data_IF_532693718501
#
_entry.id   IF_532693718501
#
_cell.length_a   1.000
_cell.length_b   1.000
_cell.length_c   1.000
_cell.angle_alpha   90.00
_cell.angle_beta   90.00
_cell.angle_gamma   90.00
#
_symmetry.space_group_name_H-M   'P 1'
#
loop_
_entity.id
_entity.type
_entity.pdbx_description
1 polymer ?
#
# COMPACT_ATOMS: atom_id res chain seq x y z
N UNK A 1 -14.21 17.19 -3.42
CA UNK A 1 -12.50 17.14 -2.86
C UNK A 1 -13.39 17.16 -1.43
N UNK A 2 -12.68 15.84 -0.59
CA UNK A 2 -13.24 15.73 0.66
C UNK A 2 -11.97 15.74 1.91
N UNK A 3 -12.23 16.14 3.09
CA UNK A 3 -11.33 16.72 3.69
C UNK A 3 -11.34 15.75 5.09
N UNK A 4 -10.42 15.20 5.77
CA UNK A 4 -10.45 14.28 7.17
C UNK A 4 -9.98 15.19 8.17
N UNK A 5 -11.14 15.10 9.14
CA UNK A 5 -10.30 16.36 10.22
C UNK A 5 -10.07 15.45 11.60
N UNK A 6 -9.06 15.72 12.82
CA UNK A 6 -9.35 15.20 13.84
C UNK A 6 -10.22 16.08 15.05
N UNK A 7 -10.43 15.62 16.29
CA UNK A 7 -10.99 15.88 17.21
C UNK A 7 -11.08 17.30 17.60
N UNK A 8 -9.84 18.12 17.15
CA UNK A 8 -9.21 19.80 17.34
C UNK A 8 -9.12 20.52 15.80
N UNK A 9 -10.26 19.39 14.87
CA UNK A 9 -10.91 20.28 13.69
C UNK A 9 -9.70 20.25 12.78
N UNK A 10 -8.14 19.32 13.25
CA UNK A 10 -7.02 19.94 12.45
C UNK A 10 -6.88 18.84 11.06
N UNK A 11 -6.78 19.05 10.07
CA UNK A 11 -6.93 18.33 8.75
C UNK A 11 -5.66 17.58 8.95
N UNK A 12 -6.39 16.33 8.64
CA UNK A 12 -5.27 15.46 8.88
C UNK A 12 -5.03 14.52 7.53
N UNK A 13 -5.88 14.43 6.53
CA UNK A 13 -6.13 14.14 5.18
C UNK A 13 -7.02 14.42 4.53
N UNK A 14 -7.33 14.56 3.22
CA UNK A 14 -7.75 15.14 2.17
C UNK A 14 -7.99 13.88 0.83
N UNK A 15 -8.54 14.04 0.11
CA UNK A 15 -9.16 13.12 -1.25
C UNK A 15 -9.91 13.90 -2.18
N UNK A 16 -8.93 13.88 -3.64
CA UNK A 16 -9.25 14.61 -4.43
C UNK A 16 -10.67 13.72 -4.89
N UNK A 17 -10.63 12.07 -5.29
CA UNK A 17 -11.42 11.41 -5.80
C UNK A 17 -11.52 10.48 -4.63
N UNK A 18 -12.95 10.08 -4.28
CA UNK A 18 -13.29 9.29 -3.52
C UNK A 18 -13.67 9.89 -2.37
N UNK A 19 -13.38 9.80 -1.50
CA UNK A 19 -13.78 9.77 -0.07
C UNK A 19 -13.38 9.03 1.70
N UNK A 20 -13.54 9.64 2.59
CA UNK A 20 -13.42 9.02 4.18
C UNK A 20 -15.16 8.93 4.10
N UNK A 21 -15.19 7.89 5.14
CA UNK A 21 -16.70 7.64 5.84
C UNK A 21 -17.10 8.83 6.23
N UNK A 22 -15.77 9.39 7.28
CA UNK A 22 -16.95 10.82 8.03
C UNK A 22 -15.95 12.21 7.44
N UNK A 23 -16.05 12.21 6.40
CA UNK A 23 -15.10 13.34 5.51
C UNK A 23 -15.98 14.29 5.24
N UNK A 24 -15.35 15.61 5.01
CA UNK A 24 -16.43 16.89 5.15
C UNK A 24 -15.99 17.47 3.68
N UNK A 25 -16.73 17.75 3.36
CA UNK A 25 -16.95 18.00 1.60
C UNK A 25 -16.47 19.39 1.42
N UNK A 26 -15.52 19.72 0.42
CA UNK A 26 -14.96 21.08 0.63
C UNK A 26 -14.80 21.21 -0.70
N UNK A 27 -15.77 22.79 -1.02
CA UNK A 27 -15.98 23.44 -1.99
C UNK A 27 -14.47 24.63 -2.77
N UNK A 28 -14.46 24.99 -1.53
CA UNK A 28 -13.35 25.96 -1.26
C UNK A 28 -12.04 26.01 -1.02
N UNK A 29 -10.93 25.59 -1.66
CA UNK A 29 -9.77 25.27 -1.68
C UNK A 29 -8.61 26.23 -1.22
N UNK A 30 -7.91 26.95 -0.55
CA UNK A 30 -6.29 27.73 -0.81
C UNK A 30 -6.14 27.24 -1.99
N UNK A 31 -5.70 28.30 -3.10
CA UNK A 31 -4.75 27.86 -4.06
C UNK A 31 -3.83 26.84 -4.23
N UNK A 32 -3.19 26.98 -3.20
CA UNK A 32 -1.79 26.22 -2.82
C UNK A 32 -1.96 25.54 -1.87
N UNK A 33 -3.07 24.98 -1.60
CA UNK A 33 -3.30 24.27 -0.47
C UNK A 33 -2.67 22.40 -0.43
N UNK A 34 -2.99 21.77 -1.60
CA UNK A 34 -2.65 20.56 -1.95
C UNK A 34 -0.65 20.53 -2.28
N UNK A 35 0.00 22.14 -2.31
CA UNK A 35 1.32 21.81 -2.33
C UNK A 35 2.06 22.22 -1.23
N UNK A 36 1.12 22.95 -0.62
CA UNK A 36 1.38 23.24 1.12
C UNK A 36 1.38 22.41 2.28
N UNK A 37 0.62 21.42 1.98
CA UNK A 37 -0.36 20.45 2.74
C UNK A 37 0.50 19.59 3.68
N UNK A 38 0.51 19.87 5.26
CA UNK A 38 0.91 18.66 5.76
C UNK A 38 0.01 18.73 7.15
N UNK A 39 0.08 16.80 7.82
CA UNK A 39 -0.99 16.99 8.30
C UNK A 39 -0.84 17.59 9.57
N UNK A 40 -1.93 18.65 10.01
CA UNK A 40 -2.24 19.34 11.07
C UNK A 40 -1.68 20.21 10.74
N UNK A 41 -0.89 20.93 9.59
CA UNK A 41 -0.57 22.33 9.57
C UNK A 41 -1.96 23.36 9.37
N UNK A 42 -3.11 22.78 8.54
CA UNK A 42 -4.32 23.30 8.52
C UNK A 42 -5.54 23.10 9.50
N UNK A 43 -7.12 24.05 9.86
CA UNK A 43 -7.46 23.21 10.58
C UNK A 43 -9.35 24.09 9.46
N UNK A 44 -9.82 23.08 9.96
CA UNK A 44 -10.95 23.46 9.46
C UNK A 44 -12.11 24.28 10.42
N UNK A 45 -12.62 25.55 9.81
CA UNK A 45 -13.20 26.47 10.92
C UNK A 45 -14.26 27.06 10.28
N UNK A 46 -15.60 26.97 10.93
CA UNK A 46 -16.71 27.96 10.17
C UNK A 46 -16.76 27.68 8.49
N UNK A 47 -16.85 26.50 7.95
CA UNK A 47 -16.80 26.16 6.72
C UNK A 47 -15.18 26.12 5.87
N UNK A 48 -14.08 27.33 6.47
CA UNK A 48 -13.19 27.67 5.62
C UNK A 48 -11.86 26.73 6.30
N UNK A 49 -10.91 26.47 5.54
CA UNK A 49 -9.59 26.40 5.81
C UNK A 49 -8.98 27.14 6.12
N UNK A 50 -7.82 27.58 7.44
CA UNK A 50 -7.32 28.54 8.08
C UNK A 50 -5.85 27.47 8.72
N UNK A 51 -4.88 28.46 8.61
CA UNK A 51 -4.00 27.79 8.78
C UNK A 51 -3.60 27.57 10.47
N UNK A 52 -3.14 26.30 11.09
CA UNK A 52 -3.17 26.21 12.41
C UNK A 52 -2.04 26.59 12.91
N UNK A 53 -2.39 27.43 13.80
CA UNK A 53 -1.36 28.79 14.45
C UNK A 53 0.07 27.96 15.87
N UNK A 54 -1.27 26.92 16.12
CA UNK A 54 -0.47 25.54 17.27
C UNK A 54 0.35 24.27 16.27
N UNK A 55 0.19 25.02 14.71
CA UNK A 55 1.33 23.95 13.94
C UNK A 55 2.82 23.98 14.66
N UNK A 56 3.33 23.51 14.93
CA UNK A 56 4.59 22.87 15.22
C UNK A 56 5.39 21.41 14.26
N UNK A 57 5.70 21.76 13.57
CA UNK A 57 6.58 20.98 12.86
C UNK A 57 7.06 20.34 13.94
N UNK A 58 6.13 18.97 14.39
CA UNK A 58 6.90 18.25 15.28
C UNK A 58 7.49 17.49 13.70
N UNK A 59 8.88 17.12 14.43
CA UNK A 59 9.95 16.12 13.17
C UNK A 59 9.42 15.13 13.83
N UNK A 60 7.92 14.43 12.96
CA UNK A 60 8.10 13.17 12.67
C UNK A 60 9.53 13.00 11.88
N UNK A 61 10.30 11.99 12.21
CA UNK A 61 11.26 11.97 12.01
C UNK A 61 11.75 10.92 10.29
N UNK A 62 10.33 11.15 9.56
CA UNK A 62 10.36 10.10 8.73
C UNK A 62 9.59 11.82 7.42
N UNK A 63 10.57 11.92 6.32
CA UNK A 63 10.17 13.24 5.45
C UNK A 63 10.42 14.71 6.12
N UNK A 64 11.50 15.29 6.40
CA UNK A 64 11.97 16.36 5.72
C UNK A 64 13.61 17.16 5.78
N UNK A 65 14.51 16.56 4.74
CA UNK A 65 15.70 17.12 4.33
C UNK A 65 15.77 17.43 2.79
N UNK A 66 14.91 18.28 2.40
CA UNK A 66 15.23 19.37 1.48
C UNK A 66 15.40 20.65 1.82
N UNK A 67 16.74 21.01 1.96
CA UNK A 67 17.40 21.74 0.75
C UNK A 67 18.57 22.14 1.72
N UNK A 68 20.36 21.54 1.74
CA UNK A 68 21.30 22.46 1.17
C UNK A 68 22.02 22.07 0.41
N UNK A 69 22.28 22.82 -0.66
CA UNK A 69 23.16 22.70 -2.33
C UNK A 69 24.30 22.13 -1.61
N UNK A 70 24.86 21.66 -2.50
CA UNK A 70 26.40 20.69 -2.37
C UNK A 70 26.44 19.59 -1.73
N UNK A 71 25.75 18.29 -1.65
CA UNK A 71 26.00 16.81 -0.85
C UNK A 71 25.17 15.90 -1.38
N UNK A 72 23.71 16.32 -2.43
CA UNK A 72 23.17 15.55 -2.97
C UNK A 72 23.25 14.14 -3.53
N UNK A 73 24.35 13.50 -4.55
CA UNK A 73 24.55 12.59 -5.61
C UNK A 73 24.89 11.39 -5.05
N UNK A 74 25.47 11.42 -3.65
CA UNK A 74 25.87 10.06 -3.33
C UNK A 74 24.37 9.24 -2.25
N UNK A 75 23.68 10.43 -1.68
CA UNK A 75 22.54 9.24 -0.60
C UNK A 75 21.47 9.18 -1.92
N UNK A 76 21.41 9.64 -3.01
CA UNK A 76 19.71 9.47 -3.64
C UNK A 76 20.11 7.96 -4.68
N UNK A 77 20.93 7.89 -4.51
CA UNK A 77 21.59 6.01 -5.30
C UNK A 77 21.24 5.31 -4.54
N UNK A 78 21.66 5.58 -3.02
CA UNK A 78 21.35 4.47 -1.69
C UNK A 78 19.79 4.05 -1.41
N UNK A 79 19.03 5.34 -1.66
CA UNK A 79 17.91 4.83 -1.69
C UNK A 79 17.52 3.82 -3.26
N UNK A 80 17.78 4.29 -4.02
CA UNK A 80 17.53 3.70 -5.57
C UNK A 80 17.78 2.45 -4.83
N UNK A 81 19.08 2.25 -4.72
CA UNK A 81 19.56 0.75 -4.66
C UNK A 81 18.76 0.03 -3.23
N UNK A 82 18.39 0.79 -2.55
CA UNK A 82 17.34 0.08 -1.19
C UNK A 82 16.30 -0.39 -1.71
N UNK A 83 15.33 0.38 -2.79
CA UNK A 83 14.26 0.05 -3.60
C UNK A 83 14.09 -0.67 -4.36
N UNK A 84 15.54 -1.06 -5.29
CA UNK A 84 15.57 -1.98 -6.47
C UNK A 84 15.87 -3.39 -5.73
N UNK A 85 16.85 -2.99 -4.91
CA UNK A 85 17.13 -4.56 -4.23
C UNK A 85 15.55 -5.04 -3.14
N UNK A 86 14.52 -4.59 -2.62
CA UNK A 86 13.48 -4.86 -2.36
C UNK A 86 12.43 -4.94 -3.33
N UNK A 87 12.32 -4.50 -4.67
CA UNK A 87 11.38 -5.11 -5.47
C UNK A 87 12.34 -6.28 -5.89
N UNK A 88 13.53 -6.32 -6.08
CA UNK A 88 13.96 -7.89 -6.25
C UNK A 88 13.79 -8.86 -5.37
N UNK A 89 13.92 -8.51 -4.21
CA UNK A 89 13.73 -9.69 -3.16
C UNK A 89 12.16 -10.07 -3.38
N UNK A 90 11.27 -8.83 -3.43
CA UNK A 90 9.63 -9.43 -3.72
C UNK A 90 9.24 -10.31 -4.85
N UNK A 91 10.37 -9.89 -6.26
CA UNK A 91 10.12 -10.60 -7.43
C UNK A 91 10.60 -12.42 -7.08
N UNK A 92 11.30 -12.59 -6.44
CA UNK A 92 12.28 -13.33 -6.00
C UNK A 92 11.77 -14.48 -5.39
N UNK A 93 10.68 -13.63 -3.85
CA UNK A 93 9.77 -14.49 -3.45
C UNK A 93 7.98 -14.95 -4.15
N UNK A 94 8.07 -13.94 -4.80
CA UNK A 94 6.62 -13.98 -5.50
C UNK A 94 7.26 -15.38 -6.89
N UNK A 95 8.46 -15.82 -7.50
CA UNK A 95 8.42 -16.67 -8.35
C UNK A 95 8.75 -18.22 -7.21
N UNK A 96 9.51 -17.81 -6.23
CA UNK A 96 8.99 -19.28 -5.16
C UNK A 96 8.21 -19.23 -5.07
N UNK A 97 7.16 -18.62 -4.49
CA UNK A 97 5.41 -19.32 -4.18
C UNK A 97 4.92 -19.43 -5.32
N UNK A 98 5.17 -18.94 -6.72
CA UNK A 98 4.39 -19.73 -7.66
C UNK A 98 4.84 -21.04 -8.24
N UNK A 99 6.53 -21.18 -8.04
CA UNK A 99 7.71 -22.58 -8.04
C UNK A 99 6.46 -23.54 -7.19
N UNK A 100 6.04 -23.12 -6.08
CA UNK A 100 5.95 -24.12 -4.54
C UNK A 100 3.86 -24.40 -5.41
N UNK A 101 3.54 -23.66 -5.86
CA UNK A 101 1.96 -23.78 -6.12
C UNK A 101 2.13 -24.59 -7.04
N UNK A 102 3.08 -24.43 -8.17
CA UNK A 102 2.97 -25.23 -9.78
C UNK A 102 3.36 -26.85 -9.13
N UNK A 103 4.09 -26.96 -8.14
CA UNK A 103 4.73 -28.11 -7.77
C UNK A 103 3.50 -28.65 -7.07
N UNK A 104 2.70 -28.45 -6.14
CA UNK A 104 1.74 -28.64 -5.30
C UNK A 104 0.39 -29.34 -6.46
N UNK A 105 0.06 -28.46 -7.62
CA UNK A 105 -0.85 -28.86 -8.53
C UNK A 105 0.06 -30.00 -9.37
N UNK A 106 1.20 -29.81 -9.74
CA UNK A 106 1.47 -31.30 -10.30
C UNK A 106 1.58 -32.85 -9.32
N UNK A 107 1.90 -32.58 -7.96
CA UNK A 107 1.41 -33.55 -7.25
C UNK A 107 0.07 -34.25 -7.00
N UNK A 108 -0.71 -33.01 -6.77
CA UNK A 108 -2.50 -33.12 -6.70
C UNK A 108 -2.74 -34.17 -8.37
N UNK A 109 -2.31 -33.78 -8.82
CA UNK A 109 -2.85 -33.90 -10.51
C UNK A 109 -2.31 -35.78 -10.71
N UNK A 110 -0.91 -35.81 -10.38
CA UNK A 110 -0.33 -37.22 -9.85
C UNK A 110 -1.28 -37.67 -8.71
N UNK A 111 -1.76 -37.91 -7.51
CA UNK A 111 -2.93 -38.19 -6.76
C UNK A 111 -3.97 -38.37 -7.41
N UNK A 112 -4.41 -37.59 -8.12
CA UNK A 112 -5.66 -37.58 -8.70
C UNK A 112 -5.61 -38.98 -10.00
N UNK A 113 -5.10 -39.09 -10.71
CA UNK A 113 -4.36 -40.48 -11.42
C UNK A 113 -4.17 -41.30 -10.77
N UNK A 114 -3.53 -41.49 -10.07
CA UNK A 114 -3.43 -42.96 -9.30
C UNK A 114 -4.66 -43.07 -8.39
N UNK A 115 -5.33 -42.33 -8.41
CA UNK A 115 -6.78 -42.35 -7.27
C UNK A 115 -7.51 -43.18 -8.34
N UNK A 116 -7.84 -42.67 -9.76
CA UNK A 116 -8.45 -43.16 -10.24
C UNK A 116 -7.96 -44.56 -11.04
N UNK A 117 -6.69 -44.64 -11.16
CA UNK A 117 -6.39 -45.88 -11.32
C UNK A 117 -6.86 -47.18 -10.44
N UNK A 118 -6.29 -46.89 -9.55
CA UNK A 118 -7.16 -47.74 -7.95
C UNK A 118 -8.19 -47.94 -8.32
N UNK A 119 -9.30 -46.54 -8.22
CA UNK A 119 -10.52 -47.14 -8.33
C UNK A 119 -11.42 -47.94 -9.81
N UNK A 120 -10.41 -47.83 -10.76
CA UNK A 120 -10.91 -48.81 -11.94
C UNK A 120 -10.34 -50.43 -11.56
N UNK A 121 -9.16 -50.32 -10.83
CA UNK A 121 -8.58 -51.51 -10.72
C UNK A 121 -9.80 -52.65 -9.56
N UNK A 122 -9.97 -51.35 -8.72
CA UNK A 122 -11.20 -52.61 -7.79
C UNK A 122 -12.68 -52.47 -8.58
N UNK A 123 -13.31 -51.34 -9.55
CA UNK A 123 -14.11 -51.69 -10.30
C UNK A 123 -13.94 -53.09 -10.91
N UNK A 124 -13.19 -53.34 -12.06
CA UNK A 124 -12.63 -54.02 -12.56
C UNK A 124 -12.80 -55.68 -12.28
N UNK A 125 -12.26 -55.49 -10.84
CA UNK A 125 -12.43 -57.13 -9.56
C UNK A 125 -13.89 -57.45 -9.46
N UNK A 126 -14.70 -56.25 -9.16
CA UNK A 126 -15.96 -56.48 -8.73
C UNK A 126 -17.17 -57.06 -9.90
N UNK A 127 -16.77 -56.51 -11.14
CA UNK A 127 -17.60 -57.17 -12.71
C UNK A 127 -16.83 -58.25 -12.96
N UNK A 128 -16.10 -59.24 -12.75
CA UNK A 128 -15.08 -60.31 -13.35
C UNK A 128 -15.30 -61.41 -12.03
N UNK A 129 -16.02 -61.08 -10.61
CA UNK A 129 -16.05 -62.21 -9.43
C UNK A 129 -17.71 -62.15 -9.56
#
# INVERSE_FOLDING_TARGET
MQILVNKRNEIISYAIIGGFEEGIDIENLPENFSQVFRPKAFKYSNGEIVFNEDYSEEKDDLHQQIDSEEQNTVASDDILRKMVASMQKQVVQSTKLSMQVNKQNALMAKQLVTLNKKLEEVKGETENA
#
